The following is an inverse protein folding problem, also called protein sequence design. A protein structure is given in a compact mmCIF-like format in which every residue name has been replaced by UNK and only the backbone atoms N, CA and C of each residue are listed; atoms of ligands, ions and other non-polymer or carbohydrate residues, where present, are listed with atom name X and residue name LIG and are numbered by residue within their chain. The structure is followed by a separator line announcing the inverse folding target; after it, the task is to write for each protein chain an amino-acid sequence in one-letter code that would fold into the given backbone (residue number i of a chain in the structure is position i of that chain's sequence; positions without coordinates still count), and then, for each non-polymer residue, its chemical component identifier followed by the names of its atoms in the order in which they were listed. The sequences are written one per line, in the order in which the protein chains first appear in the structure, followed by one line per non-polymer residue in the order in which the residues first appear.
data_IF_127711640512
#
_entry.id   IF_127711640512
#
_cell.length_a   1.000
_cell.length_b   1.000
_cell.length_c   1.000
_cell.angle_alpha   90.00
_cell.angle_beta   90.00
_cell.angle_gamma   90.00
#
_symmetry.space_group_name_H-M   'P 1'
#
loop_
_entity.id
_entity.type
_entity.pdbx_description
1 polymer ?
#
# COMPACT_ATOMS: atom_id res chain seq x y z
N UNK A 1 0.18 28.84 6.05
CA UNK A 1 -0.64 28.70 5.18
C UNK A 1 -2.21 28.42 5.57
N UNK A 2 -3.27 28.96 6.12
CA UNK A 2 -4.25 28.98 6.60
C UNK A 2 -4.91 27.81 5.86
N UNK A 3 -5.39 26.68 6.35
CA UNK A 3 -6.31 25.41 5.52
C UNK A 3 -7.70 25.74 5.05
N UNK A 4 -7.57 26.47 3.90
CA UNK A 4 -9.54 26.63 3.33
C UNK A 4 -10.43 25.33 3.96
N UNK A 5 -11.75 25.59 4.62
CA UNK A 5 -12.21 25.04 4.81
C UNK A 5 -13.60 24.85 3.93
N UNK A 6 -14.21 24.16 3.72
CA UNK A 6 -15.30 24.17 2.75
C UNK A 6 -16.82 23.64 3.54
N UNK A 7 -17.71 23.84 3.73
CA UNK A 7 -18.83 23.86 4.13
C UNK A 7 -19.52 22.76 3.40
N UNK A 8 -19.34 21.18 3.07
CA UNK A 8 -20.42 20.07 2.37
C UNK A 8 -21.45 19.83 3.05
N UNK A 9 -22.35 19.01 2.17
CA UNK A 9 -23.69 18.49 2.40
C UNK A 9 -23.32 16.90 2.74
N UNK A 10 -23.53 15.93 2.78
CA UNK A 10 -23.23 14.31 2.68
C UNK A 10 -24.17 14.01 3.43
N UNK A 11 -24.56 12.78 2.87
CA UNK A 11 -25.63 11.37 3.59
C UNK A 11 -24.53 10.59 4.29
N UNK A 12 -24.41 10.25 5.64
CA UNK A 12 -24.07 9.10 6.27
C UNK A 12 -24.98 8.31 6.79
N UNK A 13 -24.82 7.02 7.06
CA UNK A 13 -25.76 5.90 7.78
C UNK A 13 -26.02 6.87 9.26
N UNK A 14 -27.29 6.73 9.71
CA UNK A 14 -27.34 6.96 11.18
C UNK A 14 -26.26 6.17 12.52
N UNK A 15 -25.94 4.84 12.21
CA UNK A 15 -25.47 4.33 12.98
C UNK A 15 -24.01 4.78 13.22
N UNK A 16 -23.36 4.84 12.18
CA UNK A 16 -22.12 5.40 12.04
C UNK A 16 -21.90 6.35 12.32
N UNK A 17 -22.85 7.65 12.38
CA UNK A 17 -22.78 8.89 12.69
C UNK A 17 -22.90 8.77 14.46
N UNK A 18 -23.51 7.77 14.89
CA UNK A 18 -24.05 8.15 16.22
C UNK A 18 -22.48 7.08 16.77
N UNK A 19 -21.46 6.56 16.01
CA UNK A 19 -20.20 6.16 16.43
C UNK A 19 -19.20 6.64 16.39
N UNK A 20 -19.46 8.03 15.59
CA UNK A 20 -18.72 8.80 15.24
C UNK A 20 -18.71 9.72 16.22
N UNK A 21 -19.34 10.29 16.65
CA UNK A 21 -20.29 11.05 17.98
C UNK A 21 -19.32 10.38 19.44
N UNK A 22 -19.50 9.14 19.77
CA UNK A 22 -19.29 8.65 20.76
C UNK A 22 -17.82 8.49 20.83
N UNK A 23 -16.71 8.35 19.35
CA UNK A 23 -15.46 8.46 19.49
C UNK A 23 -14.78 10.07 19.30
N UNK A 24 -15.76 10.95 18.85
CA UNK A 24 -15.18 12.03 18.77
C UNK A 24 -15.00 12.74 20.72
N UNK A 25 -16.22 12.60 20.72
CA UNK A 25 -16.57 12.99 22.45
C UNK A 25 -15.58 12.20 23.79
N UNK A 26 -15.12 10.88 22.96
CA UNK A 26 -13.79 9.56 23.92
C UNK A 26 -12.42 10.34 23.61
N UNK A 27 -12.17 11.16 22.39
CA UNK A 27 -10.90 12.15 21.75
C UNK A 27 -10.83 13.51 22.15
N UNK A 28 -12.34 13.73 22.78
CA UNK A 28 -11.96 15.26 23.10
C UNK A 28 -11.76 16.25 21.85
N UNK A 29 -12.22 15.63 20.66
CA UNK A 29 -12.16 16.55 19.26
C UNK A 29 -13.54 16.54 18.73
N UNK A 30 -13.67 17.42 17.76
CA UNK A 30 -14.77 17.49 16.70
C UNK A 30 -15.48 15.86 15.87
N UNK A 31 -16.02 15.88 15.73
CA UNK A 31 -17.02 15.42 14.82
C UNK A 31 -16.43 15.46 13.41
N UNK A 32 -16.28 16.77 13.16
CA UNK A 32 -15.32 17.20 11.55
C UNK A 32 -14.23 16.86 11.52
N UNK A 33 -12.85 17.00 12.83
CA UNK A 33 -11.76 16.71 12.92
C UNK A 33 -11.19 14.78 12.20
N UNK A 34 -12.37 13.93 13.53
CA UNK A 34 -12.31 12.88 12.79
C UNK A 34 -12.53 12.64 11.55
N UNK A 35 -13.76 12.71 10.87
CA UNK A 35 -14.12 12.81 9.19
C UNK A 35 -12.91 13.81 8.69
N UNK A 36 -12.25 14.37 8.63
CA UNK A 36 -11.13 14.73 7.85
C UNK A 36 -9.86 13.75 8.47
N UNK A 37 -9.60 13.00 9.48
CA UNK A 37 -8.58 12.65 9.78
C UNK A 37 -8.89 11.22 9.02
N UNK A 38 -10.13 10.47 9.24
CA UNK A 38 -10.19 9.43 8.40
C UNK A 38 -10.08 9.65 6.95
N UNK A 39 -10.92 10.32 5.95
CA UNK A 39 -10.57 10.68 5.01
C UNK A 39 -9.21 10.90 4.41
N UNK A 40 -8.47 11.66 4.78
CA UNK A 40 -6.77 11.56 4.90
C UNK A 40 -6.48 10.15 4.59
N UNK A 41 -6.21 9.29 5.89
CA UNK A 41 -6.04 8.18 6.14
C UNK A 41 -7.17 7.27 4.98
N UNK A 42 -8.13 7.10 4.68
CA UNK A 42 -8.55 6.20 3.56
C UNK A 42 -8.13 6.46 1.91
N UNK A 43 -7.73 8.49 2.02
CA UNK A 43 -6.81 8.96 0.53
C UNK A 43 -5.24 8.19 0.27
N UNK A 44 -5.02 8.19 1.36
CA UNK A 44 -3.58 7.86 1.52
C UNK A 44 -3.62 6.36 1.34
N UNK A 45 -4.52 5.39 2.11
CA UNK A 45 -4.46 3.94 1.72
C UNK A 45 -4.71 3.57 0.30
N UNK A 46 -5.60 4.43 -0.63
CA UNK A 46 -5.91 4.03 -1.90
C UNK A 46 -5.16 4.84 -2.86
N UNK A 47 -3.96 5.79 -2.35
CA UNK A 47 -3.29 5.99 -3.19
C UNK A 47 -1.84 4.84 -2.83
N UNK A 48 -1.52 4.57 -1.76
CA UNK A 48 -0.73 3.07 -2.07
C UNK A 48 -0.97 1.72 -2.56
N UNK A 49 -2.24 1.34 -2.20
CA UNK A 49 -2.53 0.30 -3.01
C UNK A 49 -2.64 0.60 -4.46
N UNK A 50 -2.81 1.54 -4.71
CA UNK A 50 -2.31 1.85 -6.43
C UNK A 50 -0.92 1.91 -6.74
N UNK A 51 -0.35 2.50 -6.21
CA UNK A 51 1.20 2.06 -5.73
C UNK A 51 1.57 0.35 -5.93
N UNK A 52 1.01 0.23 -4.81
CA UNK A 52 1.61 -1.69 -4.82
C UNK A 52 1.26 -2.29 -6.10
N UNK A 53 0.01 -1.70 -6.58
CA UNK A 53 -0.88 -2.58 -7.65
C UNK A 53 0.43 -2.44 -9.07
N UNK A 54 1.05 -1.71 -9.04
CA UNK A 54 1.50 -0.87 -9.95
C UNK A 54 3.37 -1.75 -9.59
N UNK A 55 3.59 -1.86 -8.38
CA UNK A 55 5.13 -2.39 -8.15
C UNK A 55 5.37 -4.28 -8.06
N UNK A 56 4.45 -4.72 -7.74
CA UNK A 56 4.21 -6.41 -7.15
C UNK A 56 4.02 -7.08 -8.88
N UNK A 57 4.86 -6.41 -9.82
CA UNK A 57 4.54 -7.10 -11.37
C UNK A 57 5.79 -7.69 -11.33
N UNK A 58 6.69 -7.06 -11.75
CA UNK A 58 8.16 -7.19 -12.15
C UNK A 58 9.76 -6.90 -11.16
N UNK A 59 9.67 -5.92 -10.54
CA UNK A 59 10.28 -5.10 -9.47
C UNK A 59 11.29 -5.83 -8.21
N UNK A 60 9.84 -6.29 -7.93
CA UNK A 60 10.25 -7.42 -6.72
C UNK A 60 11.12 -8.29 -6.53
N UNK A 61 10.66 -9.28 -7.65
CA UNK A 61 12.02 -10.11 -7.95
C UNK A 61 13.23 -9.85 -8.11
N UNK A 62 13.30 -9.13 -9.42
CA UNK A 62 14.69 -8.35 -9.46
C UNK A 62 15.18 -7.76 -8.13
N UNK A 63 14.70 -6.78 -7.39
CA UNK A 63 15.38 -6.47 -6.01
C UNK A 63 15.01 -6.77 -5.06
N UNK A 64 14.74 -8.96 -4.57
CA UNK A 64 15.50 -9.86 -4.13
C UNK A 64 16.56 -10.31 -4.57
N UNK A 65 17.38 -10.02 -5.46
CA UNK A 65 17.87 -11.00 -6.14
C UNK A 65 17.39 -12.14 -6.94
N UNK A 66 16.09 -12.25 -7.08
CA UNK A 66 15.24 -13.33 -7.58
C UNK A 66 15.93 -13.20 -9.33
N UNK A 67 16.92 -13.68 -9.90
CA UNK A 67 17.27 -13.77 -11.11
C UNK A 67 16.78 -15.50 -11.68
N UNK A 68 15.52 -15.44 -12.36
CA UNK A 68 14.81 -16.23 -12.85
C UNK A 68 15.31 -16.92 -13.97
N UNK A 69 16.28 -17.92 -13.99
CA UNK A 69 17.01 -18.37 -15.01
C UNK A 69 15.97 -18.91 -16.55
N UNK A 70 16.06 -18.34 -17.54
CA UNK A 70 15.28 -18.68 -18.77
C UNK A 70 15.26 -20.31 -18.48
N UNK A 71 15.78 -21.24 -18.22
CA UNK A 71 16.04 -22.65 -18.59
C UNK A 71 16.34 -22.82 -17.08
N UNK A 72 15.47 -24.09 -16.46
CA UNK A 72 16.45 -24.60 -14.78
C UNK A 72 17.61 -25.54 -15.79
N UNK A 73 18.72 -24.50 -14.68
CA UNK A 73 20.05 -25.57 -14.57
C UNK A 73 20.73 -26.34 -13.41
N UNK A 74 20.96 -27.26 -13.72
CA UNK A 74 21.84 -28.26 -12.52
C UNK A 74 23.25 -27.53 -12.42
N UNK A 75 23.30 -26.63 -11.46
CA UNK A 75 24.59 -26.21 -10.84
C UNK A 75 25.77 -27.47 -10.80
N UNK A 76 25.68 -28.55 -10.70
CA UNK A 76 26.72 -29.29 -10.97
C UNK A 76 27.06 -30.04 -12.31
N UNK A 77 26.31 -29.46 -13.19
CA UNK A 77 26.31 -29.67 -14.57
C UNK A 77 27.38 -28.83 -15.22
N UNK A 78 27.01 -27.38 -14.56
CA UNK A 78 27.26 -25.97 -14.70
C UNK A 78 29.03 -25.82 -14.52
N UNK A 79 29.56 -26.52 -12.98
CA UNK A 79 30.66 -26.58 -12.68
C UNK A 79 31.21 -27.91 -13.33
N UNK A 80 30.71 -29.07 -13.97
CA UNK A 80 31.51 -29.77 -14.63
C UNK A 80 31.70 -28.96 -16.04
N UNK A 81 30.89 -28.45 -16.88
CA UNK A 81 31.61 -27.48 -18.05
C UNK A 81 32.45 -26.58 -17.69
N UNK A 82 32.60 -25.89 -16.64
CA UNK A 82 33.60 -25.07 -16.09
C UNK A 82 35.10 -25.85 -16.23
N UNK A 83 34.95 -27.04 -15.55
CA UNK A 83 36.18 -27.81 -15.41
C UNK A 83 36.34 -28.32 -16.36
N UNK A 84 35.66 -29.08 -17.40
CA UNK A 84 36.32 -29.06 -18.19
C UNK A 84 36.63 -28.34 -19.64
N UNK A 85 36.67 -26.81 -19.42
CA UNK A 85 37.06 -25.80 -20.05
C UNK A 85 35.77 -25.75 -21.59
N UNK A 86 34.50 -26.21 -21.17
CA UNK A 86 33.79 -26.42 -22.31
C UNK A 86 32.73 -24.83 -21.94
N UNK A 87 33.44 -23.90 -21.87
CA UNK A 87 32.11 -22.73 -21.67
C UNK A 87 33.14 -21.48 -22.64
#
# INVERSE_FOLDING_TARGET
MATQKVKTNMNIERDLLKELKILANSKETTQTEIINQLLKKGIMLEKEEKKQKKTKGDNFLKLAGIVTAKKPFSATEEVKKLRNGEL
#
